data_IF_963309402025
#
_entry.id   IF_963309402025
#
_cell.length_a   1.000
_cell.length_b   1.000
_cell.length_c   1.000
_cell.angle_alpha   90.00
_cell.angle_beta   90.00
_cell.angle_gamma   90.00
#
_symmetry.space_group_name_H-M   'P 1'
#
loop_
_entity.id
_entity.type
_entity.pdbx_description
1 polymer ?
#
# COMPACT_ATOMS: atom_id res chain seq x y z
N UNK A 1 2.03 16.45 3.71
CA UNK A 1 3.75 16.29 3.17
C UNK A 1 4.18 15.06 3.15
N UNK A 2 4.96 14.57 2.45
CA UNK A 2 4.89 13.67 2.08
C UNK A 2 6.68 13.52 2.32
N UNK A 3 7.35 12.45 3.26
CA UNK A 3 8.99 11.96 3.57
C UNK A 3 8.97 10.88 3.89
N UNK A 4 10.44 10.23 3.44
CA UNK A 4 10.70 8.57 4.49
C UNK A 4 10.00 9.11 5.93
N UNK A 5 9.95 7.81 5.99
CA UNK A 5 9.20 7.46 7.24
C UNK A 5 10.54 7.18 8.12
N UNK A 6 10.30 7.51 9.57
CA UNK A 6 10.70 7.17 10.39
C UNK A 6 10.67 6.16 11.71
N UNK A 7 10.91 5.61 12.31
CA UNK A 7 10.93 4.92 13.34
C UNK A 7 9.89 5.64 14.02
N UNK A 8 10.01 6.58 15.12
CA UNK A 8 8.68 7.51 15.47
C UNK A 8 7.74 7.63 14.83
N UNK A 9 7.74 8.11 13.89
CA UNK A 9 6.44 8.06 12.74
C UNK A 9 6.05 7.17 12.78
N UNK A 10 6.22 5.53 12.33
CA UNK A 10 5.78 4.50 12.65
C UNK A 10 5.09 3.74 14.09
N UNK A 11 5.73 4.12 14.98
CA UNK A 11 5.41 4.45 16.17
C UNK A 11 4.02 5.04 16.68
N UNK A 12 3.90 6.19 16.11
CA UNK A 12 2.68 6.98 16.09
C UNK A 12 1.78 7.08 15.34
N UNK A 13 2.44 5.85 14.27
CA UNK A 13 0.98 5.21 13.27
C UNK A 13 0.01 4.22 13.13
N UNK A 14 0.69 3.27 14.35
CA UNK A 14 0.99 2.52 14.69
C UNK A 14 -0.80 1.96 14.96
N UNK A 15 -1.77 2.44 16.15
CA UNK A 15 -3.10 2.57 16.45
C UNK A 15 -3.43 2.46 14.82
N UNK A 16 -3.22 2.92 14.06
CA UNK A 16 -4.00 2.84 12.50
C UNK A 16 -3.58 1.67 12.19
N UNK A 17 -2.21 1.60 12.16
CA UNK A 17 -2.27 0.00 11.42
C UNK A 17 -2.60 -1.21 12.28
N UNK A 18 -2.59 -1.43 13.16
CA UNK A 18 -3.11 -2.22 13.83
C UNK A 18 -4.35 -2.59 14.26
N UNK A 19 -5.40 -1.69 13.90
CA UNK A 19 -6.56 -1.07 13.84
C UNK A 19 -7.14 -1.84 12.11
N UNK A 20 -6.26 -1.89 11.10
CA UNK A 20 -5.97 -2.37 9.77
C UNK A 20 -6.48 -3.49 9.42
N UNK A 21 -4.81 -3.76 10.44
CA UNK A 21 -4.24 -5.46 10.23
C UNK A 21 -5.82 -6.05 11.14
N UNK A 22 -6.24 -5.95 12.25
CA UNK A 22 -7.34 -6.51 12.61
C UNK A 22 -8.62 -6.39 12.40
N UNK A 23 -9.13 -5.49 11.42
CA UNK A 23 -9.79 -5.50 10.49
C UNK A 23 -10.39 -6.79 9.79
N UNK A 24 -9.14 -6.62 8.71
CA UNK A 24 -9.01 -8.54 7.84
C UNK A 24 -9.81 -8.14 6.75
N UNK A 25 -9.69 -6.73 6.05
CA UNK A 25 -10.43 -6.10 5.36
C UNK A 25 -9.96 -5.87 4.23
N UNK A 26 -8.41 -5.66 4.37
CA UNK A 26 -7.67 -4.94 2.93
C UNK A 26 -6.09 -5.73 2.88
N UNK A 27 -5.59 -6.09 4.09
CA UNK A 27 -4.02 -6.22 4.24
C UNK A 27 -4.30 -7.93 4.62
N UNK A 28 -3.28 -8.70 3.98
CA UNK A 28 -3.13 -10.33 4.09
C UNK A 28 -1.86 -9.86 5.41
N UNK A 29 -2.14 -9.20 6.08
CA UNK A 29 -1.09 -9.45 7.27
C UNK A 29 -1.51 -10.16 8.46
N UNK A 30 -0.72 -10.91 9.45
CA UNK A 30 -1.37 -11.93 10.34
C UNK A 30 -1.91 -10.57 11.49
N UNK A 31 -3.11 -10.55 11.78
CA UNK A 31 -4.21 -9.62 12.42
C UNK A 31 -3.62 -9.62 13.97
N UNK A 32 -2.53 -10.62 14.54
CA UNK A 32 -1.62 -10.35 15.33
C UNK A 32 -0.70 -9.65 15.78
N UNK A 33 0.31 -9.22 14.28
CA UNK A 33 1.44 -9.26 14.42
C UNK A 33 1.48 -8.01 15.50
N UNK A 34 3.10 -7.79 16.14
CA UNK A 34 3.88 -6.74 16.82
C UNK A 34 4.18 -5.56 16.27
N UNK A 35 4.13 -4.73 16.68
CA UNK A 35 4.78 -3.06 16.33
C UNK A 35 5.71 -3.73 15.42
N UNK A 36 6.60 -3.90 16.07
CA UNK A 36 7.79 -4.56 15.60
C UNK A 36 8.15 -5.40 14.36
N UNK A 37 7.24 -6.70 14.59
CA UNK A 37 7.30 -7.00 13.39
C UNK A 37 6.69 -5.96 11.91
N UNK A 38 5.84 -5.49 12.62
CA UNK A 38 5.30 -4.32 11.17
C UNK A 38 5.96 -3.68 10.92
N UNK A 39 7.20 -3.39 11.86
CA UNK A 39 8.07 -2.46 11.26
C UNK A 39 9.15 -2.48 10.49
N UNK A 40 9.54 -4.12 10.56
CA UNK A 40 10.09 -4.45 9.75
C UNK A 40 9.64 -4.91 8.32
N UNK A 41 8.78 -5.75 8.57
CA UNK A 41 7.72 -5.88 7.00
C UNK A 41 7.08 -4.60 6.32
N UNK A 42 7.27 -3.64 6.88
CA UNK A 42 6.57 -2.16 6.19
C UNK A 42 7.80 -0.95 5.69
N UNK A 43 8.56 -0.73 6.57
CA UNK A 43 9.85 -0.14 6.57
C UNK A 43 11.45 -0.73 6.58
N UNK A 44 11.60 -2.11 6.76
CA UNK A 44 12.79 -2.14 6.98
C UNK A 44 13.15 -3.12 5.48
N UNK A 45 11.93 -3.81 5.51
CA UNK A 45 12.68 -5.05 4.01
C UNK A 45 12.27 -4.22 2.86
N UNK A 46 11.38 -3.38 2.82
CA UNK A 46 10.94 -2.72 1.59
C UNK A 46 12.46 -1.81 1.29
N UNK A 47 12.64 -1.56 -0.28
CA UNK A 47 13.58 -0.18 -0.45
C UNK A 47 13.48 1.14 -0.24
N UNK A 48 11.80 1.03 0.13
CA UNK A 48 11.44 2.76 0.70
C UNK A 48 10.16 2.85 1.16
N UNK A 49 9.74 3.57 2.38
CA UNK A 49 8.57 3.82 3.34
C UNK A 49 8.33 5.02 3.23
N UNK A 50 7.55 5.68 3.55
CA UNK A 50 7.41 6.73 3.28
C UNK A 50 5.96 7.13 4.47
N UNK A 51 6.40 8.16 5.04
CA UNK A 51 4.85 8.69 6.10
C UNK A 51 4.17 10.18 5.42
N UNK A 52 3.02 9.92 5.05
CA UNK A 52 2.22 11.49 5.01
C UNK A 52 2.06 12.38 6.29
N UNK A 53 2.58 13.50 5.95
CA UNK A 53 2.25 14.12 7.87
C UNK A 53 1.76 15.58 7.22
N UNK A 54 0.78 15.85 8.60
CA UNK A 54 -0.15 16.95 8.40
C UNK A 54 0.04 17.51 9.96
N UNK A 55 0.49 18.76 9.87
CA UNK A 55 0.61 19.21 11.32
C UNK A 55 1.03 18.62 12.43
N UNK A 56 2.04 17.97 12.11
CA UNK A 56 2.41 16.79 13.45
C UNK A 56 1.87 15.16 13.01
N UNK A 57 0.92 15.22 12.57
CA UNK A 57 0.50 13.41 12.76
C UNK A 57 0.45 13.17 11.55
N UNK A 58 0.83 11.58 11.48
CA UNK A 58 0.99 10.77 10.05
C UNK A 58 -0.27 10.18 9.89
N UNK A 59 -0.77 10.82 8.76
CA UNK A 59 -2.30 10.21 8.02
C UNK A 59 -2.49 9.37 7.30
N UNK A 60 -0.93 8.40 6.60
CA UNK A 60 -0.63 7.76 6.04
C UNK A 60 0.45 7.40 5.62
N UNK A 61 1.21 5.88 5.24
CA UNK A 61 2.13 5.69 4.66
C UNK A 61 2.31 4.62 3.42
N UNK A 62 3.39 4.49 2.95
CA UNK A 62 3.16 3.35 1.83
C UNK A 62 5.01 3.20 1.93
N UNK A 63 5.00 1.67 1.63
CA UNK A 63 6.17 1.36 0.98
C UNK A 63 6.28 1.27 -0.54
N UNK A 64 7.69 1.12 -0.78
CA UNK A 64 7.97 0.74 -2.29
C UNK A 64 8.86 -0.46 -2.20
N UNK A 65 8.70 -1.32 -2.46
CA UNK A 65 9.84 -2.49 -3.28
C UNK A 65 10.04 -3.14 -4.50
N UNK A 66 11.00 -3.48 -4.45
CA UNK A 66 11.51 -4.57 -6.38
C UNK A 66 9.83 -5.89 -6.08
N UNK A 67 9.30 -5.94 -6.78
CA UNK A 67 8.22 -6.87 -6.93
C UNK A 67 9.04 -8.40 -7.21
N UNK A 68 9.70 -8.24 -7.86
CA UNK A 68 10.23 -9.29 -8.67
C UNK A 68 12.13 -9.52 -9.62
N UNK A 69 12.38 -10.60 -9.34
CA UNK A 69 14.42 -10.30 -9.31
C UNK A 69 14.45 -10.80 -11.00
N UNK A 70 15.64 -10.03 -10.99
CA UNK A 70 16.18 -10.28 -12.75
C UNK A 70 15.60 -9.34 -14.03
N UNK A 71 15.42 -10.20 -14.42
CA UNK A 71 14.36 -9.30 -15.90
C UNK A 71 13.50 -9.12 -15.67
N UNK A 72 12.85 -9.11 -14.62
CA UNK A 72 11.51 -8.54 -14.23
C UNK A 72 11.74 -7.71 -13.06
N UNK A 73 13.06 -7.39 -12.57
CA UNK A 73 13.38 -6.43 -11.47
C UNK A 73 12.89 -4.81 -11.77
N UNK A 74 12.61 -4.69 -12.93
CA UNK A 74 11.89 -3.07 -13.13
C UNK A 74 10.90 -3.37 -12.81
N UNK A 75 10.00 -3.74 -12.59
CA UNK A 75 8.64 -3.65 -11.59
C UNK A 75 8.63 -3.39 -10.11
N UNK A 76 8.39 -2.25 -9.59
CA UNK A 76 7.85 -2.37 -7.97
C UNK A 76 6.61 -2.25 -7.51
N UNK A 77 6.39 -3.07 -6.51
CA UNK A 77 5.42 -3.12 -5.61
C UNK A 77 4.86 -1.82 -4.55
N UNK A 78 3.76 -1.35 -4.40
CA UNK A 78 3.75 -0.69 -3.20
C UNK A 78 2.54 -0.92 -2.53
N UNK A 79 2.60 -0.44 -1.63
CA UNK A 79 1.35 -0.73 -0.35
C UNK A 79 0.48 0.67 0.31
N UNK A 80 -0.34 0.52 0.59
CA UNK A 80 -0.63 2.22 1.09
C UNK A 80 -1.50 1.70 2.41
N UNK A 81 -1.32 2.59 3.63
CA UNK A 81 -2.77 2.46 4.32
C UNK A 81 -2.94 3.87 5.10
N UNK A 82 -4.01 4.27 5.38
CA UNK A 82 -4.34 5.66 5.34
C UNK A 82 -5.35 5.97 6.74
N UNK A 83 -4.90 6.74 7.65
CA UNK A 83 -5.91 6.57 8.72
C UNK A 83 -7.47 7.31 8.28
N UNK A 84 -7.90 6.10 9.41
CA UNK A 84 -9.55 7.38 9.67
C UNK A 84 -9.77 8.82 9.60
N UNK A 85 -8.58 9.36 10.27
CA UNK A 85 -8.94 11.00 10.57
C UNK A 85 -8.50 11.63 9.03
N UNK A 86 -7.88 10.93 8.01
CA UNK A 86 -7.80 11.73 6.79
C UNK A 86 -8.55 11.28 5.36
N UNK A 87 -9.84 10.80 6.47
CA UNK A 87 -10.85 11.18 5.10
C UNK A 87 -11.48 12.28 4.44
N UNK A 88 -11.49 11.88 2.95
CA UNK A 88 -11.70 13.27 2.13
C UNK A 88 -10.57 14.23 1.77
N UNK A 89 -9.73 14.15 2.58
CA UNK A 89 -8.41 14.61 2.43
C UNK A 89 -7.53 14.50 1.31
N UNK A 90 -7.76 13.38 0.27
CA UNK A 90 -7.08 12.56 -0.54
C UNK A 90 -5.57 12.32 -0.59
N UNK A 91 -5.19 12.04 0.68
CA UNK A 91 -4.18 10.77 1.35
C UNK A 91 -3.76 10.23 0.53
N UNK A 92 -4.75 8.98 -0.09
CA UNK A 92 -4.30 7.70 -0.27
C UNK A 92 -4.01 8.28 -2.35
N UNK A 93 -4.64 9.05 -3.07
CA UNK A 93 -4.32 9.61 -4.09
C UNK A 93 -2.72 10.55 -4.10
N UNK A 94 -2.94 11.13 -3.44
CA UNK A 94 -1.28 12.02 -3.25
C UNK A 94 -0.45 10.72 -2.79
N UNK A 95 0.00 10.42 -2.34
CA UNK A 95 0.83 8.90 -1.99
C UNK A 95 0.73 8.00 -2.95
N UNK A 96 -0.14 7.56 -3.61
CA UNK A 96 -0.02 6.82 -5.28
C UNK A 96 0.46 7.77 -5.84
N UNK A 97 0.38 9.12 -6.16
CA UNK A 97 1.08 10.11 -7.07
C UNK A 97 2.70 9.86 -6.90
N UNK A 98 2.94 10.25 -5.70
CA UNK A 98 3.99 10.28 -5.05
C UNK A 98 5.01 9.14 -5.26
N UNK A 99 4.52 8.21 -5.00
CA UNK A 99 4.91 6.61 -5.28
C UNK A 99 5.41 6.32 -6.76
N UNK A 100 4.54 6.44 -7.78
CA UNK A 100 5.20 6.52 -9.47
C UNK A 100 6.10 7.73 -9.60
N UNK A 101 5.73 8.65 -8.98
CA UNK A 101 7.25 9.65 -9.51
C UNK A 101 8.35 8.90 -8.11
N UNK A 102 8.35 8.80 -7.18
CA UNK A 102 9.74 7.80 -6.70
C UNK A 102 10.07 6.82 -7.44
N UNK A 103 9.08 5.93 -7.52
CA UNK A 103 9.03 4.60 -8.30
C UNK A 103 10.34 5.22 -9.85
N UNK A 104 9.78 6.41 -10.81
CA UNK A 104 10.69 6.45 -11.79
C UNK A 104 12.26 6.97 -11.32
N UNK A 105 11.95 7.53 -10.11
CA UNK A 105 13.16 8.08 -10.01
C UNK A 105 14.29 6.97 -9.48
N UNK A 106 13.75 5.95 -9.02
CA UNK A 106 14.18 4.92 -8.13
C UNK A 106 14.92 4.16 -9.97
N UNK A 107 14.16 4.49 -10.57
CA UNK A 107 14.84 3.29 -12.01
C UNK A 107 13.69 2.23 -12.48
N UNK A 108 12.39 2.37 -11.49
CA UNK A 108 11.61 1.37 -12.17
C UNK A 108 10.51 1.52 -13.48
N UNK A 109 9.95 0.85 -14.00
CA UNK A 109 9.51 1.23 -15.36
C UNK A 109 7.52 0.64 -15.30
N UNK A 110 7.62 0.38 -14.36
CA UNK A 110 6.45 -0.50 -13.81
C UNK A 110 5.68 -0.59 -12.38
N UNK A 111 4.76 -0.34 -12.03
CA UNK A 111 4.33 -0.66 -11.24
C UNK A 111 2.92 -1.64 -10.75
N UNK A 112 2.77 -2.77 -9.95
CA UNK A 112 2.26 -3.86 -9.38
C UNK A 112 1.64 -3.90 -8.43
N UNK A 113 0.32 -4.17 -7.87
CA UNK A 113 -0.54 -4.17 -7.20
C UNK A 113 -0.74 -6.02 -7.03
N UNK A 114 -0.17 -6.99 -6.19
CA UNK A 114 -0.28 -7.79 -6.17
C UNK A 114 -1.47 -8.45 -5.75
N UNK A 115 -2.37 -7.66 -4.52
CA UNK A 115 -3.54 -8.07 -4.01
C UNK A 115 -4.53 -7.15 -3.49
N UNK A 116 -5.49 -7.02 -4.37
CA UNK A 116 -6.19 -6.06 -3.90
C UNK A 116 -7.26 -6.25 -3.50
N UNK A 117 -8.14 -6.33 -2.64
CA UNK A 117 -9.01 -7.47 -2.33
C UNK A 117 -10.43 -6.59 -3.08
N UNK A 118 -10.82 -7.26 -3.37
CA UNK A 118 -11.89 -7.28 -4.51
C UNK A 118 -13.23 -6.37 -3.68
N UNK A 119 -13.34 -6.63 -2.68
CA UNK A 119 -14.69 -5.89 -1.78
C UNK A 119 -13.91 -4.35 -1.55
N UNK A 120 -12.69 -3.96 -1.33
CA UNK A 120 -12.11 -2.48 -1.21
C UNK A 120 -12.54 -1.78 -2.48
N UNK A 121 -13.96 -1.93 -2.83
CA UNK A 121 -14.40 -0.53 -4.08
C UNK A 121 -13.41 0.32 -3.96
N UNK A 122 -13.49 1.35 -2.84
CA UNK A 122 -12.96 2.82 -2.72
C UNK A 122 -11.80 2.79 -3.63
N UNK A 123 -10.33 1.26 -2.85
CA UNK A 123 -8.91 1.38 -3.49
C UNK A 123 -9.27 1.44 -4.93
N UNK A 124 -10.00 0.15 -5.48
CA UNK A 124 -10.07 -0.20 -6.89
C UNK A 124 -10.65 0.84 -7.69
N UNK A 125 -11.70 1.44 -7.34
CA UNK A 125 -11.96 3.13 -8.01
C UNK A 125 -10.75 4.17 -8.21
N UNK A 126 -10.40 4.31 -7.16
CA UNK A 126 -8.81 5.22 -7.09
C UNK A 126 -8.07 5.09 -7.88
N UNK A 127 -7.07 3.08 -8.03
CA UNK A 127 -5.87 2.64 -8.72
C UNK A 127 -6.67 2.70 -9.84
N UNK A 128 -7.72 2.55 -10.34
CA UNK A 128 -8.56 2.75 -11.86
C UNK A 128 -8.11 4.30 -12.66
N UNK A 129 -8.65 5.11 -11.07
CA UNK A 129 -8.82 6.44 -11.83
C UNK A 129 -7.13 7.15 -12.45
N UNK A 130 -5.89 6.48 -11.61
CA UNK A 130 -5.04 6.80 -11.10
C UNK A 130 -3.86 5.61 -12.35
N UNK A 131 -4.88 5.09 -13.35
CA UNK A 131 -4.20 4.53 -14.54
C UNK A 131 -3.84 2.82 -14.39
N UNK A 132 -4.12 2.41 -12.85
CA UNK A 132 -3.94 1.24 -13.15
C UNK A 132 -5.31 0.06 -13.73
N UNK A 133 -4.50 -0.93 -14.06
CA UNK A 133 -6.21 -2.11 -14.63
C UNK A 133 -5.83 -3.33 -13.84
N UNK A 134 -6.77 -3.41 -13.74
CA UNK A 134 -6.87 -5.28 -13.11
C UNK A 134 -6.86 -5.77 -14.14
N UNK A 135 -5.96 -6.76 -14.08
CA UNK A 135 -5.03 -7.63 -15.17
C UNK A 135 -5.33 -9.07 -14.71
N UNK A 136 -5.92 -9.52 -13.59
CA UNK A 136 -6.06 -10.81 -13.29
C UNK A 136 -6.90 -10.15 -12.04
N UNK A 137 -7.49 -11.62 -11.80
CA UNK A 137 -8.46 -11.89 -10.37
C UNK A 137 -8.13 -13.55 -10.25
N UNK A 138 -7.48 -13.19 -8.85
CA UNK A 138 -7.01 -14.59 -7.70
C UNK A 138 -8.34 -14.68 -7.40
N UNK A 139 -9.33 -16.31 -7.55
CA UNK A 139 -10.01 -16.52 -7.06
C UNK A 139 -10.15 -16.99 -5.51
N UNK A 140 -11.36 -16.82 -4.46
CA UNK A 140 -11.10 -16.84 -3.09
C UNK A 140 -9.50 -16.82 -2.23
N UNK A 141 -8.72 -15.54 -2.97
CA UNK A 141 -7.45 -15.25 -2.50
C UNK A 141 -7.37 -14.16 -0.87
N UNK A 142 -8.35 -14.12 -0.61
CA UNK A 142 -8.28 -13.51 0.81
C UNK A 142 -9.53 -13.87 1.55
N UNK A 143 -9.26 -14.62 2.81
CA UNK A 143 -10.53 -14.70 4.05
C UNK A 143 -10.69 -13.19 4.60
N UNK A 144 -11.75 -12.70 4.12
CA UNK A 144 -12.59 -11.79 4.67
C UNK A 144 -12.76 -11.57 5.98
N UNK A 145 -12.87 -11.08 7.43
CA UNK A 145 -13.10 -11.33 9.10
C UNK A 145 -14.52 -11.22 8.10
N UNK A 146 -15.01 -10.86 7.85
CA UNK A 146 -16.92 -10.94 7.95
C UNK A 146 -17.56 -11.32 7.23
N UNK A 147 -17.11 -11.32 5.44
CA UNK A 147 -17.67 -11.49 4.25
C UNK A 147 -16.94 -13.21 3.75
N UNK A 148 -16.37 -13.70 4.46
CA UNK A 148 -15.73 -14.92 4.07
C UNK A 148 -14.63 -15.02 2.57
N UNK A 149 -14.33 -15.99 2.18
CA UNK A 149 -13.55 -16.05 1.16
C UNK A 149 -13.88 -14.97 0.00
N UNK A 150 -13.06 -13.93 -0.37
CA UNK A 150 -13.39 -12.84 -1.62
C UNK A 150 -12.23 -13.02 -2.75
N UNK A 151 -12.00 -12.81 -3.59
CA UNK A 151 -11.46 -12.31 -4.65
C UNK A 151 -10.48 -11.15 -4.76
N UNK A 152 -8.95 -11.39 -4.95
CA UNK A 152 -8.23 -10.51 -4.93
C UNK A 152 -7.88 -9.96 -6.27
N UNK A 153 -7.57 -8.90 -6.70
CA UNK A 153 -7.12 -8.13 -7.75
C UNK A 153 -5.66 -8.25 -8.19
N UNK A 154 -5.26 -8.55 -9.08
CA UNK A 154 -3.53 -7.92 -9.72
C UNK A 154 -4.19 -7.05 -10.35
N UNK A 155 -3.18 -5.19 -9.84
CA UNK A 155 -3.35 -4.28 -10.75
C UNK A 155 -2.09 -3.51 -11.41
N UNK A 156 -2.14 -3.15 -12.19
CA UNK A 156 -0.72 -3.20 -13.06
C UNK A 156 -1.17 -1.48 -13.60
N UNK A 157 0.39 -1.14 -14.35
CA UNK A 157 0.56 0.41 -14.50
C UNK A 157 1.76 0.53 -14.72
N UNK A 158 1.74 0.27 -16.29
CA UNK A 158 3.66 1.40 -16.97
C UNK A 158 3.39 2.58 -16.60
N UNK A 159 4.45 3.08 -16.14
CA UNK A 159 4.72 4.29 -15.52
C UNK A 159 5.34 5.24 -16.63
N UNK A 160 6.14 4.56 -17.36
CA UNK A 160 6.58 5.43 -18.94
C UNK A 160 5.63 5.59 -20.21
N UNK A 161 5.72 6.57 -19.88
CA UNK A 161 5.27 7.19 -21.43
C UNK A 161 5.66 6.89 -22.78
#
# INVERSE_FOLDING_TARGET
>A
MIREITKSDFESFWSTFSMVIEAQETYAFDPDMTMEQAFNLWCEVPLKAYAFVENGVVLGSYYLKQNAMGPSSHICNCGYMVSSEARGKGVARQMCEHSQQKAIELGFEAMQFNSVVSTNDIAVRLWEKLGFSIIGTIPKAYKHGRLGYVDSYVMYKWLQA
#
